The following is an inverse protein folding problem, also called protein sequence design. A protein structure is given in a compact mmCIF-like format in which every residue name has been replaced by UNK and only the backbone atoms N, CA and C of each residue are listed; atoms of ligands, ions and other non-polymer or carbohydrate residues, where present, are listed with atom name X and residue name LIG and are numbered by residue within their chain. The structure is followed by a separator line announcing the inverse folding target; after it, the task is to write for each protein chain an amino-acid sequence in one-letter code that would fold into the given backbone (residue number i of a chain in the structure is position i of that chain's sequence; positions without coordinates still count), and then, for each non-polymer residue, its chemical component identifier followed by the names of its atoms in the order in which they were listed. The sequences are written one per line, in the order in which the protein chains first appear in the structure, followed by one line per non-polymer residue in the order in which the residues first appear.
data_IF_621516833523
#
_entry.id   IF_621516833523
#
_cell.length_a   1.000
_cell.length_b   1.000
_cell.length_c   1.000
_cell.angle_alpha   90.00
_cell.angle_beta   90.00
_cell.angle_gamma   90.00
#
_symmetry.space_group_name_H-M   'P 1'
#
loop_
_entity.id
_entity.type
_entity.pdbx_description
1 polymer ?
#
# COMPACT_ATOMS: atom_id res chain seq x y z
N UNK A 1 44.78 18.55 18.82
CA UNK A 1 44.03 18.54 18.48
C UNK A 1 43.65 18.45 16.83
N UNK A 2 43.47 17.15 16.11
CA UNK A 2 43.13 16.89 14.57
C UNK A 2 41.58 16.14 14.29
N UNK A 3 40.94 17.53 13.75
CA UNK A 3 39.92 17.28 13.75
C UNK A 3 39.75 16.32 12.41
N UNK A 4 38.47 15.31 13.07
CA UNK A 4 38.12 14.71 11.76
C UNK A 4 37.36 15.13 10.96
N UNK A 5 37.62 14.97 9.46
CA UNK A 5 36.83 15.45 8.50
C UNK A 5 36.11 14.38 7.84
N UNK A 6 34.57 14.79 8.25
CA UNK A 6 33.88 13.44 7.56
C UNK A 6 33.54 13.50 6.50
N UNK A 7 34.33 12.88 6.10
CA UNK A 7 34.17 12.40 4.66
C UNK A 7 32.41 11.92 3.89
N UNK A 8 31.81 12.94 3.89
CA UNK A 8 30.48 12.46 3.19
C UNK A 8 30.69 11.94 1.94
N UNK A 9 30.89 10.92 1.67
CA UNK A 9 30.36 10.17 0.64
C UNK A 9 29.70 10.85 -0.49
N UNK A 10 29.55 11.03 -1.39
CA UNK A 10 28.24 11.40 -2.20
C UNK A 10 27.81 9.95 -2.91
N UNK A 11 26.38 9.85 -2.31
CA UNK A 11 25.44 8.71 -2.81
C UNK A 11 25.63 8.59 -4.39
N UNK A 12 26.05 7.38 -4.41
CA UNK A 12 26.42 7.00 -5.94
C UNK A 12 24.83 6.50 -6.69
N UNK A 13 23.61 6.56 -6.48
CA UNK A 13 22.40 6.14 -6.78
C UNK A 13 22.00 6.96 -8.28
N UNK A 14 21.22 6.50 -9.04
CA UNK A 14 20.55 6.91 -10.42
C UNK A 14 19.68 8.24 -9.15
N UNK A 15 18.83 8.95 -9.97
CA UNK A 15 17.96 10.06 -9.86
C UNK A 15 16.99 9.13 -9.16
N UNK A 16 16.15 8.38 -10.10
CA UNK A 16 15.21 7.38 -8.95
C UNK A 16 15.74 6.98 -7.64
N UNK A 17 16.96 6.65 -7.61
CA UNK A 17 17.28 5.98 -6.49
C UNK A 17 17.21 7.29 -4.80
N UNK A 18 17.92 8.32 -6.00
CA UNK A 18 17.88 9.81 -4.78
C UNK A 18 16.62 10.14 -4.40
N UNK A 19 15.45 9.88 -5.57
CA UNK A 19 14.03 10.59 -5.41
C UNK A 19 13.70 9.68 -4.20
N UNK A 20 13.82 8.42 -4.44
CA UNK A 20 13.39 7.49 -3.76
C UNK A 20 14.02 7.40 -2.35
N UNK A 21 15.28 7.63 -1.74
CA UNK A 21 15.90 7.81 -0.59
C UNK A 21 15.23 8.95 0.38
N UNK A 22 14.74 10.17 -0.88
CA UNK A 22 14.07 11.33 -0.32
C UNK A 22 12.94 11.43 -0.01
N UNK A 23 11.87 10.41 -0.39
CA UNK A 23 10.77 10.21 -0.17
C UNK A 23 10.77 9.37 1.17
N UNK A 24 11.67 8.46 1.40
CA UNK A 24 11.85 7.55 2.57
C UNK A 24 11.94 8.03 3.28
N UNK A 25 12.78 9.17 3.43
CA UNK A 25 13.41 10.19 4.29
C UNK A 25 12.10 11.02 5.23
N UNK A 26 11.46 11.42 3.81
CA UNK A 26 9.96 11.41 4.74
C UNK A 26 8.88 10.71 5.37
N UNK A 27 9.14 9.74 5.44
CA UNK A 27 8.31 8.53 5.56
C UNK A 27 7.68 8.11 4.63
N UNK A 28 7.68 8.21 3.49
CA UNK A 28 6.41 7.92 2.34
C UNK A 28 7.26 6.90 0.87
N UNK A 29 6.48 5.84 1.46
CA UNK A 29 6.96 4.61 0.81
C UNK A 29 6.65 4.90 -0.51
N UNK A 30 6.70 4.13 -1.78
CA UNK A 30 5.61 3.77 -3.09
C UNK A 30 5.48 2.68 -3.60
N UNK A 31 4.83 2.16 -3.46
CA UNK A 31 3.94 1.12 -4.18
C UNK A 31 3.93 1.89 -6.11
N UNK A 32 4.58 1.65 -6.62
CA UNK A 32 4.43 1.91 -8.26
C UNK A 32 4.45 1.44 -9.22
N UNK A 33 4.65 0.05 -8.45
CA UNK A 33 4.62 -1.35 -10.05
C UNK A 33 3.61 -2.26 -9.25
N UNK A 34 3.91 -3.30 -10.31
CA UNK A 34 3.12 -4.57 -9.67
C UNK A 34 3.97 -5.27 -8.73
N UNK A 35 3.07 -6.05 -8.04
CA UNK A 35 3.32 -6.55 -6.67
C UNK A 35 3.78 -7.81 -6.85
N UNK A 36 5.16 -8.18 -6.72
CA UNK A 36 5.74 -9.05 -6.60
C UNK A 36 6.81 -9.59 -5.47
N UNK A 37 7.76 -10.62 -5.33
CA UNK A 37 8.24 -11.16 -4.09
C UNK A 37 9.29 -9.92 -3.69
N UNK A 38 10.20 -9.20 -5.14
CA UNK A 38 10.95 -8.45 -5.26
C UNK A 38 10.50 -7.11 -4.16
N UNK A 39 9.05 -6.15 -5.13
CA UNK A 39 8.66 -5.41 -4.20
C UNK A 39 8.24 -5.35 -2.86
N UNK A 40 7.51 -6.38 -2.72
CA UNK A 40 6.98 -6.65 -1.15
C UNK A 40 8.35 -6.88 0.06
N UNK A 41 9.56 -7.62 -0.68
CA UNK A 41 10.46 -7.37 0.17
C UNK A 41 10.99 -6.46 0.67
N UNK A 42 10.97 -5.43 -0.50
CA UNK A 42 11.63 -4.23 -0.32
C UNK A 42 10.91 -3.09 1.07
N UNK A 43 9.30 -3.21 0.17
CA UNK A 43 8.46 -2.10 0.98
C UNK A 43 8.34 -3.27 2.59
N UNK A 44 8.26 -4.19 3.05
CA UNK A 44 8.47 -4.70 4.45
C UNK A 44 9.73 -4.48 4.56
N UNK A 45 10.80 -4.08 4.08
CA UNK A 45 12.02 -3.63 4.72
C UNK A 45 12.10 -2.06 4.87
N UNK A 46 11.42 -1.35 4.33
CA UNK A 46 11.02 -0.20 4.45
C UNK A 46 10.35 0.52 5.17
N UNK A 47 9.16 -0.14 5.76
CA UNK A 47 8.38 -0.08 6.80
C UNK A 47 8.93 -0.43 7.98
N UNK A 48 9.80 -1.69 7.79
CA UNK A 48 10.28 -2.23 9.57
C UNK A 48 11.86 -0.91 9.79
N UNK A 49 12.35 -0.49 8.79
CA UNK A 49 13.04 0.19 8.95
C UNK A 49 12.91 1.95 9.47
N UNK A 50 11.53 2.06 8.98
CA UNK A 50 11.00 3.36 9.69
C UNK A 50 10.14 3.39 10.88
N UNK A 51 10.14 2.20 11.04
CA UNK A 51 9.20 1.71 12.89
C UNK A 51 10.42 1.71 13.70
N UNK A 52 11.70 1.12 13.05
CA UNK A 52 12.87 1.13 14.23
C UNK A 52 13.26 2.61 14.07
N UNK A 53 13.22 3.37 12.97
CA UNK A 53 13.39 5.07 13.26
C UNK A 53 12.41 5.82 14.43
N UNK A 54 11.80 5.03 14.10
CA UNK A 54 10.62 6.16 15.36
C UNK A 54 8.96 5.54 15.22
N UNK A 55 8.73 4.48 15.93
CA UNK A 55 7.68 3.53 16.42
C UNK A 55 6.53 4.84 16.19
N UNK A 56 6.69 6.14 16.56
CA UNK A 56 5.24 7.10 16.81
C UNK A 56 5.12 7.78 15.98
N UNK A 57 5.88 7.94 14.24
CA UNK A 57 5.40 8.50 13.78
C UNK A 57 4.52 7.28 12.23
N UNK A 58 3.49 8.09 11.64
CA UNK A 58 3.05 8.01 10.82
C UNK A 58 3.91 7.34 9.35
N UNK A 59 3.56 6.11 9.00
CA UNK A 59 4.37 6.25 7.43
C UNK A 59 3.22 6.12 6.45
N UNK A 60 3.80 6.80 5.38
CA UNK A 60 2.53 7.04 3.83
C UNK A 60 2.73 5.86 2.66
N UNK A 61 1.89 5.47 2.62
CA UNK A 61 2.28 4.54 1.49
C UNK A 61 1.30 4.49 0.23
N UNK A 62 2.30 5.02 -0.72
CA UNK A 62 1.39 5.59 -1.63
C UNK A 62 1.33 4.90 -2.57
N UNK A 63 0.08 4.29 -3.73
CA UNK A 63 0.07 3.27 -4.34
C UNK A 63 -0.63 3.92 -5.66
N UNK A 64 0.18 3.24 -6.52
CA UNK A 64 -0.23 3.35 -8.27
C UNK A 64 0.33 2.25 -8.82
N UNK A 65 -0.54 1.25 -8.13
CA UNK A 65 -0.32 -0.41 -8.95
C UNK A 65 -1.53 -0.96 -9.60
N UNK A 66 -1.22 -1.94 -10.34
CA UNK A 66 -2.35 -2.63 -11.21
C UNK A 66 -2.57 -3.97 -9.84
N UNK A 67 -2.41 -4.36 -8.81
CA UNK A 67 -1.92 -5.23 -8.02
C UNK A 67 -0.84 -6.28 -8.21
N UNK A 68 -1.18 -7.79 -8.01
CA UNK A 68 0.02 -9.06 -8.96
C UNK A 68 -0.30 -10.15 -7.34
N UNK A 69 0.96 -10.46 -6.90
CA UNK A 69 0.90 -11.47 -6.06
C UNK A 69 0.22 -11.37 -4.99
N UNK A 70 -0.62 -12.65 -4.68
CA UNK A 70 -1.18 -12.34 -3.23
C UNK A 70 -0.55 -12.56 -2.07
N UNK A 71 0.09 -13.79 -2.17
CA UNK A 71 1.71 -13.70 -1.10
C UNK A 71 1.86 -12.56 -1.05
N UNK A 72 2.59 -12.15 -1.57
CA UNK A 72 3.38 -10.69 -1.66
C UNK A 72 2.51 -9.87 -1.18
N UNK A 73 1.25 -9.35 -1.72
CA UNK A 73 0.62 -8.22 -0.98
C UNK A 73 0.04 -8.72 0.30
N UNK A 74 0.23 -9.88 0.81
CA UNK A 74 -0.41 -10.32 2.61
C UNK A 74 1.26 -10.52 3.40
N UNK A 75 2.09 -10.04 2.66
CA UNK A 75 3.29 -10.13 3.32
C UNK A 75 3.86 -8.74 3.81
N UNK A 76 2.93 -7.79 2.64
CA UNK A 76 3.18 -6.31 3.28
C UNK A 76 2.42 -5.56 4.49
N UNK A 77 1.20 -6.48 3.95
CA UNK A 77 -0.46 -6.02 5.04
C UNK A 77 0.03 -6.80 6.50
N UNK A 78 0.52 -7.78 6.30
CA UNK A 78 0.91 -7.91 7.76
C UNK A 78 2.12 -7.31 8.27
N UNK A 79 2.98 -7.18 7.61
CA UNK A 79 4.24 -5.83 8.03
C UNK A 79 3.64 -4.65 8.68
N UNK A 80 2.51 -3.73 7.88
CA UNK A 80 1.65 -3.00 8.31
C UNK A 80 1.16 -3.22 9.43
N UNK A 81 0.52 -4.61 9.55
CA UNK A 81 -0.03 -4.97 10.66
C UNK A 81 0.47 -4.90 12.26
N UNK A 82 1.78 -5.97 11.99
CA UNK A 82 3.37 -5.86 12.58
C UNK A 82 3.04 -4.83 13.39
N UNK A 83 3.37 -3.63 12.20
CA UNK A 83 4.25 -2.36 13.52
C UNK A 83 3.59 -1.59 13.68
N UNK A 84 4.06 -0.83 15.09
CA UNK A 84 2.97 0.18 15.77
C UNK A 84 2.45 1.34 15.24
N UNK A 85 3.25 1.73 14.43
CA UNK A 85 2.89 3.10 13.21
C UNK A 85 1.61 2.56 13.09
N UNK A 86 0.96 4.01 12.96
CA UNK A 86 0.00 3.93 11.49
C UNK A 86 0.73 3.88 10.36
N UNK A 87 -0.23 3.29 9.52
CA UNK A 87 -0.10 3.38 8.04
C UNK A 87 -0.61 4.07 7.47
N UNK A 88 -0.48 4.78 6.39
CA UNK A 88 -1.86 5.46 6.26
C UNK A 88 -1.42 5.21 4.60
N UNK A 89 -2.59 5.72 3.87
CA UNK A 89 -2.70 5.05 2.21
C UNK A 89 -3.13 6.02 1.54
N UNK A 90 -2.35 5.97 0.70
CA UNK A 90 -2.79 7.23 -1.20
C UNK A 90 -3.00 6.62 -2.66
N UNK A 91 -3.85 6.58 -2.69
CA UNK A 91 -4.47 5.73 -4.44
C UNK A 91 -4.01 6.84 -5.06
N UNK A 92 -3.25 7.14 -5.55
CA UNK A 92 -2.59 7.64 -6.95
C UNK A 92 -2.40 6.92 -8.34
N UNK A 93 -3.54 7.62 -9.48
CA UNK A 93 -3.12 6.70 -10.68
C UNK A 93 -4.33 6.18 -10.53
N UNK A 94 -4.04 4.55 -10.18
CA UNK A 94 -4.47 3.11 -10.07
C UNK A 94 -4.31 2.02 -8.69
N UNK A 95 -5.23 2.05 -7.95
CA UNK A 95 -4.91 0.97 -6.92
C UNK A 95 -6.04 -0.57 -7.60
N UNK A 96 -5.40 -1.20 -8.53
CA UNK A 96 -5.92 -2.40 -8.65
C UNK A 96 -6.03 -3.29 -7.53
N UNK A 97 -6.87 -4.31 -7.77
CA UNK A 97 -6.50 -6.05 -6.99
C UNK A 97 -5.66 -6.10 -5.62
N UNK A 98 -4.67 -6.53 -5.36
CA UNK A 98 -3.70 -6.47 -4.60
C UNK A 98 -2.94 -4.93 -3.97
N UNK A 99 -3.33 -3.81 -5.01
CA UNK A 99 -3.00 -2.39 -4.72
C UNK A 99 -4.73 -1.64 -4.05
N UNK A 100 -5.65 -1.91 -4.54
CA UNK A 100 -6.86 -1.81 -3.57
C UNK A 100 -6.98 -2.33 -2.58
N UNK A 101 -6.52 -3.70 -2.11
CA UNK A 101 -6.40 -4.35 -0.84
C UNK A 101 -5.56 -3.63 -0.15
N UNK A 102 -4.21 -3.08 -0.26
CA UNK A 102 -3.05 -2.46 0.40
C UNK A 102 -3.72 -1.42 0.92
N UNK A 103 -4.60 -0.64 -0.15
CA UNK A 103 -5.08 0.87 -0.20
C UNK A 103 -6.07 0.94 1.45
N UNK A 104 -7.12 -0.35 0.65
CA UNK A 104 -8.46 -0.15 2.50
C UNK A 104 -7.72 -0.87 3.52
N UNK A 105 -6.31 -1.33 3.88
CA UNK A 105 -5.92 -1.17 5.08
C UNK A 105 -4.87 -0.87 5.63
N UNK A 106 -5.36 0.65 4.99
CA UNK A 106 -4.07 2.02 5.73
C UNK A 106 -5.03 2.11 7.21
N UNK A 107 -4.24 2.33 8.08
CA UNK A 107 -5.14 3.05 9.38
C UNK A 107 -6.13 3.65 9.06
N UNK A 108 -7.13 3.39 10.06
CA UNK A 108 -8.66 3.81 10.11
C UNK A 108 -8.36 5.66 10.29
N UNK A 109 -9.31 6.21 9.15
CA UNK A 109 -9.14 7.79 8.99
C UNK A 109 -8.18 8.52 8.25
N UNK A 110 -7.28 7.43 8.10
CA UNK A 110 -5.90 7.90 7.22
C UNK A 110 -5.42 7.20 6.05
N UNK A 111 -6.76 6.93 5.23
CA UNK A 111 -6.89 6.18 3.88
C UNK A 111 -7.48 6.91 2.91
N UNK A 112 -6.48 7.60 2.00
CA UNK A 112 -6.67 8.93 1.07
C UNK A 112 -7.04 8.26 -0.45
N UNK A 113 -7.55 9.15 -1.39
CA UNK A 113 -7.39 9.12 -2.59
C UNK A 113 -7.51 10.29 -3.33
N UNK A 114 -6.26 10.74 -4.65
CA UNK A 114 -6.30 11.30 -5.33
C UNK A 114 -7.87 11.62 -5.90
N UNK A 115 -8.53 12.60 -6.42
CA UNK A 115 -9.83 12.72 -7.21
C UNK A 115 -9.90 11.64 -8.17
N UNK A 116 -8.97 11.93 -9.12
CA UNK A 116 -8.99 11.35 -10.52
C UNK A 116 -8.03 9.35 -10.26
N UNK A 117 -7.73 8.70 -8.65
CA UNK A 117 -7.24 7.60 -8.86
C UNK A 117 -8.43 6.70 -9.31
N UNK A 118 -8.11 5.74 -10.06
CA UNK A 118 -9.15 4.71 -10.86
C UNK A 118 -8.66 3.39 -9.04
N UNK A 119 -9.88 2.83 -8.57
CA UNK A 119 -10.10 1.80 -8.17
C UNK A 119 -10.27 0.44 -8.53
N UNK A 120 -9.53 -0.30 -8.42
CA UNK A 120 -10.55 -2.19 -9.07
C UNK A 120 -10.26 -3.28 -7.49
N UNK A 121 -11.44 -3.58 -7.79
CA UNK A 121 -11.87 -4.80 -6.70
C UNK A 121 -12.25 -5.64 -7.83
N UNK A 122 -11.54 -6.96 -7.54
CA UNK A 122 -11.61 -7.97 -8.00
C UNK A 122 -11.43 -9.45 -7.62
N UNK A 123 -12.24 -10.73 -7.46
CA UNK A 123 -11.49 -11.66 -7.18
C UNK A 123 -10.11 -12.15 -8.27
N UNK A 124 -9.08 -12.90 -7.05
CA UNK A 124 -7.78 -12.85 -7.25
C UNK A 124 -8.14 -14.35 -8.58
N UNK A 125 -7.53 -14.09 -9.80
CA UNK A 125 -7.29 -15.61 -10.91
C UNK A 125 -5.81 -15.90 -10.34
N UNK A 126 -5.72 -17.34 -10.93
CA UNK A 126 -4.46 -18.09 -11.00
C UNK A 126 -4.57 -18.98 -11.89
N UNK A 127 -3.37 -19.67 -12.70
CA UNK A 127 -3.36 -20.56 -13.58
C UNK A 127 -2.75 -21.91 -13.07
N UNK A 128 -3.31 -23.03 -13.39
CA UNK A 128 -2.50 -23.88 -12.32
C UNK A 128 -2.20 -24.59 -13.69
N UNK A 129 -0.89 -25.93 -13.52
CA UNK A 129 -0.48 -26.76 -14.05
C UNK A 129 -0.18 -28.23 -13.42
N UNK A 130 -0.33 -29.29 -13.99
CA UNK A 130 0.15 -30.68 -12.75
C UNK A 130 -0.46 -31.39 -13.36
N UNK A 131 -0.45 -32.62 -11.89
CA UNK A 131 -1.58 -33.61 -11.90
C UNK A 131 -2.92 -32.78 -11.88
N UNK A 132 -3.82 -34.58 -11.48
CA UNK A 132 -4.90 -33.45 -11.45
C UNK A 132 -5.16 -33.54 -9.50
N UNK A 133 -4.64 -34.37 -9.07
CA UNK A 133 -4.45 -33.78 -7.19
C UNK A 133 -3.40 -33.03 -7.31
N UNK A 134 -2.72 -31.86 -7.75
CA UNK A 134 -1.79 -31.40 -7.35
C UNK A 134 -2.87 -30.12 -8.14
N UNK A 135 -4.02 -30.08 -8.82
CA UNK A 135 -4.38 -29.12 -9.28
C UNK A 135 -5.86 -28.58 -8.32
N UNK A 136 -6.13 -29.97 -7.63
CA UNK A 136 -7.53 -30.24 -6.55
C UNK A 136 -6.56 -29.05 -5.26
N UNK A 137 -5.23 -29.49 -4.91
CA UNK A 137 -4.41 -28.86 -3.84
C UNK A 137 -4.25 -27.28 -4.18
N UNK A 138 -4.25 -26.86 -5.46
CA UNK A 138 -4.28 -25.32 -5.36
C UNK A 138 -5.51 -24.79 -5.61
N UNK A 139 -6.27 -25.50 -5.97
CA UNK A 139 -7.63 -25.11 -5.97
C UNK A 139 -8.51 -24.88 -4.57
N UNK A 140 -8.38 -25.74 -3.69
CA UNK A 140 -8.09 -25.73 -2.52
C UNK A 140 -8.03 -24.64 -1.67
N UNK A 141 -6.01 -24.01 -1.92
CA UNK A 141 -5.59 -22.81 -1.80
C UNK A 141 -6.06 -21.76 -1.94
N UNK A 142 -6.51 -21.56 -3.18
CA UNK A 142 -6.96 -19.96 -3.99
C UNK A 142 -8.50 -20.00 -3.20
N UNK A 143 -9.04 -21.31 -2.78
CA UNK A 143 -10.36 -20.45 -2.29
C UNK A 143 -10.25 -20.06 -0.56
N UNK A 144 -9.46 -20.70 -0.13
CA UNK A 144 -8.67 -20.33 1.54
C UNK A 144 -8.14 -19.06 1.06
N UNK A 145 -7.84 -18.48 0.65
CA UNK A 145 -6.99 -17.44 0.24
C UNK A 145 -7.53 -15.72 -0.08
N UNK A 146 -8.81 -16.63 -1.23
CA UNK A 146 -10.06 -15.89 -1.51
C UNK A 146 -10.93 -15.25 -0.80
N UNK A 147 -11.25 -16.27 0.21
CA UNK A 147 -12.21 -16.29 1.56
C UNK A 147 -11.68 -15.80 2.50
N UNK A 148 -10.13 -15.32 2.98
CA UNK A 148 -9.73 -14.33 3.84
C UNK A 148 -9.53 -12.80 2.93
N UNK A 149 -9.30 -12.80 1.82
CA UNK A 149 -9.23 -11.37 1.32
C UNK A 149 -10.47 -10.77 1.23
N UNK A 150 -11.71 -11.42 0.95
CA UNK A 150 -12.87 -10.98 1.28
C UNK A 150 -13.47 -11.00 2.63
N UNK A 151 -12.86 -11.65 3.60
CA UNK A 151 -13.49 -11.02 5.09
C UNK A 151 -12.47 -10.01 5.21
N UNK A 152 -11.09 -9.06 4.95
CA UNK A 152 -10.72 -8.66 5.68
C UNK A 152 -10.66 -7.59 4.84
N UNK A 153 -11.26 -7.12 3.48
CA UNK A 153 -11.91 -6.35 2.86
C UNK A 153 -13.21 -5.81 3.65
N UNK A 154 -14.24 -6.84 3.89
CA UNK A 154 -15.63 -6.55 4.36
C UNK A 154 -15.04 -5.55 6.27
N UNK A 155 -13.71 -6.24 6.88
CA UNK A 155 -13.30 -5.49 7.78
C UNK A 155 -12.91 -4.19 7.95
N UNK A 156 -11.93 -4.02 6.44
CA UNK A 156 -11.53 -2.75 5.88
C UNK A 156 -12.56 -1.82 5.63
N UNK A 157 -13.07 -2.19 4.86
CA UNK A 157 -14.51 -1.40 4.51
C UNK A 157 -15.86 -1.12 5.37
N UNK A 158 -16.12 -2.28 6.18
CA UNK A 158 -17.73 -2.13 7.10
C UNK A 158 -18.43 -2.82 6.24
N UNK A 159 -18.45 -3.18 5.34
CA UNK A 159 -19.28 -3.68 3.88
C UNK A 159 -19.87 -5.15 4.91
N UNK A 160 -20.94 -6.18 4.37
CA UNK A 160 -21.27 -7.24 4.81
C UNK A 160 -20.64 -8.09 3.97
N UNK A 161 -19.73 -9.21 4.33
CA UNK A 161 -18.88 -10.49 3.40
C UNK A 161 -19.78 -10.82 2.55
N UNK A 162 -20.79 -11.06 2.25
CA UNK A 162 -21.83 -11.19 1.12
C UNK A 162 -21.76 -10.37 0.21
N UNK A 163 -21.54 -8.92 0.80
CA UNK A 163 -21.54 -8.18 -0.48
C UNK A 163 -20.07 -7.73 -0.95
N UNK A 164 -19.18 -7.77 -0.64
CA UNK A 164 -17.86 -7.94 -1.22
C UNK A 164 -17.72 -9.10 -1.29
N UNK A 165 -18.07 -9.85 -1.54
CA UNK A 165 -17.68 -11.31 -2.53
C UNK A 165 -18.78 -11.50 -3.38
N UNK A 166 -19.86 -10.76 -3.59
CA UNK A 166 -21.08 -10.29 -4.66
C UNK A 166 -20.05 -9.72 -5.59
N UNK A 167 -19.59 -8.62 -4.52
CA UNK A 167 -18.78 -7.54 -5.97
C UNK A 167 -17.87 -7.44 -5.96
N UNK A 168 -16.64 -8.59 -5.88
CA UNK A 168 -15.37 -8.93 -6.31
C UNK A 168 -15.50 -9.76 -7.24
N UNK A 169 -16.95 -10.47 -7.67
CA UNK A 169 -16.59 -12.11 -8.80
C UNK A 169 -16.52 -11.37 -9.93
N UNK A 170 -17.01 -10.21 -10.14
CA UNK A 170 -15.84 -9.53 -11.79
C UNK A 170 -15.06 -8.02 -10.94
N UNK A 171 -15.05 -7.55 -12.51
CA UNK A 171 -13.99 -6.08 -12.19
C UNK A 171 -15.11 -5.23 -11.58
N UNK A 172 -15.02 -5.08 -10.34
CA UNK A 172 -15.64 -4.07 -9.99
C UNK A 172 -14.68 -2.53 -9.69
N UNK A 173 -14.68 -1.33 -10.85
CA UNK A 173 -13.96 -0.28 -10.96
C UNK A 173 -15.03 0.63 -10.33
N UNK A 174 -14.42 1.73 -8.91
CA UNK A 174 -14.56 2.53 -8.55
C UNK A 174 -14.05 4.02 -8.65
N UNK A 175 -14.51 5.18 -9.04
CA UNK A 175 -14.10 6.53 -8.68
C UNK A 175 -13.95 6.82 -6.74
N UNK A 176 -12.96 7.88 -7.12
CA UNK A 176 -12.81 7.89 -5.83
C UNK A 176 -13.89 8.17 -4.53
N UNK A 177 -14.79 9.07 -5.59
CA UNK A 177 -16.25 9.26 -4.86
C UNK A 177 -17.00 8.01 -4.40
N UNK A 178 -16.84 7.24 -5.20
CA UNK A 178 -17.39 5.62 -4.99
C UNK A 178 -16.81 4.93 -3.78
N UNK A 179 -15.38 4.99 -4.02
CA UNK A 179 -14.84 3.86 -2.94
C UNK A 179 -14.70 4.72 -1.89
N UNK A 180 -15.13 6.32 -1.33
CA UNK A 180 -15.23 6.90 -0.55
C UNK A 180 -16.57 6.29 0.61
N UNK A 181 -17.90 5.71 -0.25
CA UNK A 181 -18.69 5.65 -0.53
C UNK A 181 -18.85 4.50 0.36
N UNK A 182 -17.93 3.55 -0.17
CA UNK A 182 -17.70 2.12 -0.25
C UNK A 182 -17.02 1.82 1.21
N UNK A 183 -16.55 2.74 1.40
CA UNK A 183 -15.46 2.32 2.98
C UNK A 183 -14.18 2.24 1.97
N UNK A 184 -13.69 2.11 1.23
CA UNK A 184 -12.40 1.47 1.10
C UNK A 184 -11.25 2.38 1.15
N UNK A 185 -12.09 3.64 1.32
CA UNK A 185 -10.91 4.99 1.76
C UNK A 185 -12.20 6.05 2.63
N UNK A 186 -11.09 6.92 3.70
CA UNK A 186 -11.71 7.73 4.59
C UNK A 186 -11.55 9.39 3.64
N UNK A 187 -11.18 9.15 2.85
CA UNK A 187 -11.11 11.12 1.82
C UNK A 187 -10.75 10.90 0.84
N UNK A 188 -10.94 12.20 -0.01
CA UNK A 188 -10.89 12.21 -1.21
C UNK A 188 -10.00 13.67 -1.36
N UNK A 189 -8.53 13.65 -1.54
CA UNK A 189 -7.80 14.96 -1.27
C UNK A 189 -7.41 15.92 -2.73
N UNK A 190 -7.18 16.72 -2.61
CA UNK A 190 -7.04 17.98 -3.49
C UNK A 190 -5.58 18.40 -3.43
N UNK A 191 -5.08 18.76 -2.31
CA UNK A 191 -3.94 19.29 -1.74
C UNK A 191 -3.00 18.09 -0.87
N UNK A 192 -1.69 18.09 -1.10
CA UNK A 192 -0.88 17.48 -0.16
C UNK A 192 -1.05 18.18 1.31
N UNK A 193 -1.26 19.25 1.49
CA UNK A 193 -1.58 20.07 2.84
C UNK A 193 -2.81 18.77 3.61
N UNK A 194 -3.77 18.58 3.07
CA UNK A 194 -4.49 17.35 3.50
C UNK A 194 -4.40 16.40 4.12
N UNK A 195 -2.66 15.89 3.46
CA UNK A 195 -2.58 14.43 3.88
C UNK A 195 -1.41 14.46 5.39
N UNK A 196 -0.79 15.96 5.74
CA UNK A 196 0.02 15.97 6.64
C UNK A 196 -0.36 15.95 8.07
N UNK A 197 -0.19 14.84 8.53
CA UNK A 197 -0.77 14.76 10.40
C UNK A 197 -0.09 16.40 11.14
N UNK A 198 -1.08 16.44 11.43
CA UNK A 198 -1.10 17.89 12.65
C UNK A 198 0.59 17.70 13.57
N UNK A 199 1.35 18.26 12.93
CA UNK A 199 2.82 18.85 13.67
C UNK A 199 3.98 18.39 12.77
N UNK A 200 3.61 17.86 11.62
CA UNK A 200 5.05 18.08 10.62
C UNK A 200 5.01 19.58 10.63
N UNK A 201 6.63 19.53 10.31
CA UNK A 201 7.42 21.07 10.20
C UNK A 201 7.00 21.44 9.25
N UNK A 202 6.53 22.55 8.36
CA UNK A 202 7.07 23.48 7.34
C UNK A 202 8.52 23.31 7.34
N UNK A 203 8.71 22.88 6.09
CA UNK A 203 9.98 23.09 5.46
C UNK A 203 9.88 24.47 4.87
N UNK A 204 10.68 26.03 5.93
CA UNK A 204 10.55 26.80 5.47
C UNK A 204 11.61 26.78 4.20
N UNK A 205 11.05 27.35 2.95
CA UNK A 205 11.42 27.59 1.80
C UNK A 205 12.83 28.08 1.68
N UNK A 206 13.47 27.36 1.02
CA UNK A 206 14.52 27.90 0.29
C UNK A 206 14.20 29.15 -0.48
N UNK A 207 14.74 30.10 -0.43
CA UNK A 207 14.49 31.89 -0.94
C UNK A 207 15.21 31.57 -2.18
N UNK A 208 15.09 31.72 -3.56
CA UNK A 208 16.08 32.11 -4.46
C UNK A 208 16.96 33.02 -4.62
#
# INVERSE_FOLDING_TARGET
MQGATGVTMPYQGTLDDQVAAGLLHQRIIVLGAEVDDQVANRLCGQLLLLSAEDPRQDISLYINSPGGSVSAGLAIYDTMRLIPNDVSTLAMGLAGSMGQFLLSAGSRGKRFSLPHAQILMHQGSAGFGGTAADVEIYAGQLERVGTLLVRLIAEHTGQPVEKVEQDSRRDRWFTAKEALTYGLIDHVLERVDDVRPAGARRMVGVRA
#
